data_IF_291719463789
#
_entry.id   IF_291719463789
#
_cell.length_a   1.000
_cell.length_b   1.000
_cell.length_c   1.000
_cell.angle_alpha   90.00
_cell.angle_beta   90.00
_cell.angle_gamma   90.00
#
_symmetry.space_group_name_H-M   'P 1'
#
loop_
_entity.id
_entity.type
_entity.pdbx_description
1 polymer ?
#
# COMPACT_ATOMS: atom_id res chain seq x y z
N UNK A 1 -19.24 11.03 0.09
CA UNK A 1 -19.47 10.45 -1.48
C UNK A 1 -18.14 11.16 -2.43
N UNK A 2 -17.44 10.06 -2.73
CA UNK A 2 -16.23 10.18 -3.68
C UNK A 2 -16.77 11.71 -5.03
N UNK A 3 -16.01 12.57 -5.13
CA UNK A 3 -16.30 13.85 -6.28
C UNK A 3 -15.91 13.48 -7.32
N UNK A 4 -17.01 13.57 -8.72
CA UNK A 4 -15.91 13.57 -10.24
C UNK A 4 -16.17 14.75 -10.57
N UNK A 5 -14.70 15.75 -10.93
CA UNK A 5 -14.81 16.95 -11.38
C UNK A 5 -13.96 17.06 -12.81
N UNK A 6 -13.83 17.92 -13.45
CA UNK A 6 -13.42 18.60 -14.65
C UNK A 6 -11.64 19.14 -14.50
N UNK A 7 -11.17 18.60 -15.23
CA UNK A 7 -9.54 19.52 -14.64
C UNK A 7 -9.92 20.94 -15.05
N UNK A 8 -10.71 21.35 -15.77
CA UNK A 8 -11.04 22.76 -15.85
C UNK A 8 -11.98 23.31 -14.82
N UNK A 9 -12.69 22.66 -13.78
CA UNK A 9 -13.03 22.54 -12.58
C UNK A 9 -12.16 22.95 -11.60
N UNK A 10 -11.49 22.54 -11.64
CA UNK A 10 -10.38 21.84 -10.76
C UNK A 10 -9.32 23.16 -10.74
N UNK A 11 -9.22 23.89 -11.95
CA UNK A 11 -7.74 24.79 -11.92
C UNK A 11 -8.70 25.80 -11.50
N UNK A 12 -9.88 26.07 -12.15
CA UNK A 12 -10.68 27.42 -11.69
C UNK A 12 -11.04 27.63 -10.09
N UNK A 13 -11.07 26.42 -9.16
CA UNK A 13 -11.63 26.38 -7.63
C UNK A 13 -10.87 25.54 -7.24
N UNK A 14 -9.43 25.41 -7.29
CA UNK A 14 -8.36 25.17 -6.65
C UNK A 14 -8.33 25.11 -5.46
N UNK A 15 -8.38 25.93 -4.47
CA UNK A 15 -7.97 25.51 -3.27
C UNK A 15 -9.29 25.13 -2.69
N UNK A 16 -10.88 25.45 -2.79
CA UNK A 16 -11.86 24.22 -2.68
C UNK A 16 -11.83 22.86 -2.65
N UNK A 17 -11.55 22.57 -4.10
CA UNK A 17 -11.57 20.93 -4.22
C UNK A 17 -10.03 20.24 -3.45
N UNK A 18 -9.06 20.97 -2.81
CA UNK A 18 -7.93 20.88 -2.11
C UNK A 18 -8.61 20.64 -0.72
N UNK A 19 -9.58 21.34 -0.03
CA UNK A 19 -10.00 21.37 0.95
C UNK A 19 -11.17 20.07 1.05
N UNK A 20 -11.63 20.04 -0.22
CA UNK A 20 -12.12 18.51 -0.18
C UNK A 20 -11.89 17.30 -0.01
N UNK A 21 -10.50 17.35 -0.70
CA UNK A 21 -9.75 15.93 -0.88
C UNK A 21 -9.11 15.52 0.55
N UNK A 22 -9.16 16.88 1.61
CA UNK A 22 -8.45 16.04 3.00
C UNK A 22 -9.32 15.50 3.82
N UNK A 23 -10.65 15.90 3.58
CA UNK A 23 -11.80 14.57 3.65
C UNK A 23 -12.38 13.61 2.76
N UNK A 24 -12.31 13.57 1.57
CA UNK A 24 -12.82 12.81 0.98
C UNK A 24 -11.87 12.80 -0.99
N UNK A 25 -11.25 11.54 -1.66
CA UNK A 25 -10.89 11.75 -2.93
C UNK A 25 -11.55 12.65 -4.03
N UNK A 26 -10.96 13.18 -4.62
CA UNK A 26 -11.56 14.00 -5.31
C UNK A 26 -10.95 13.52 -7.02
N UNK A 27 -12.04 12.57 -8.14
CA UNK A 27 -11.39 12.13 -8.81
C UNK A 27 -11.61 13.56 -10.25
N UNK A 28 -10.41 13.76 -10.72
CA UNK A 28 -10.03 14.17 -11.90
C UNK A 28 -10.21 13.63 -13.45
N UNK A 29 -11.14 14.37 -13.98
CA UNK A 29 -11.59 14.06 -15.96
C UNK A 29 -11.15 14.73 -16.54
N UNK A 30 -10.39 14.08 -17.66
CA UNK A 30 -10.04 15.03 -19.04
C UNK A 30 -10.72 14.10 -20.07
N UNK A 31 -11.97 15.22 -20.72
CA UNK A 31 -11.90 14.35 -21.85
C UNK A 31 -13.78 13.71 -21.46
N UNK A 32 -13.95 13.77 -20.27
CA UNK A 32 -15.10 12.82 -19.73
C UNK A 32 -14.82 11.49 -19.48
N UNK A 33 -13.06 11.14 -19.02
CA UNK A 33 -12.43 10.19 -18.54
C UNK A 33 -11.84 10.43 -17.36
N UNK A 34 -11.90 9.72 -16.54
CA UNK A 34 -11.36 9.53 -15.11
C UNK A 34 -9.38 9.58 -15.08
N UNK A 35 -8.87 10.35 -14.94
CA UNK A 35 -6.98 10.51 -15.43
C UNK A 35 -6.20 10.24 -14.21
N UNK A 36 -6.78 11.59 -13.10
CA UNK A 36 -6.18 11.79 -12.03
C UNK A 36 -6.81 11.69 -10.44
N UNK A 37 -6.34 11.20 -9.66
CA UNK A 37 -7.24 11.52 -8.25
C UNK A 37 -6.34 12.76 -7.35
N UNK A 38 -7.15 13.69 -6.85
CA UNK A 38 -6.46 13.96 -5.84
C UNK A 38 -6.91 13.83 -4.54
N UNK A 39 -6.11 13.37 -3.73
CA UNK A 39 -5.97 13.30 -1.91
C UNK A 39 -5.27 13.96 -1.42
N UNK A 40 -5.74 13.65 0.00
CA UNK A 40 -4.59 14.31 1.06
C UNK A 40 -3.01 13.55 1.13
N UNK A 41 -2.46 13.94 1.79
CA UNK A 41 -0.72 13.48 1.84
C UNK A 41 -0.82 12.64 2.59
N UNK A 42 -1.73 12.63 3.96
CA UNK A 42 -1.22 11.31 4.57
C UNK A 42 -1.86 9.91 3.87
N UNK A 43 -3.14 9.83 2.90
CA UNK A 43 -4.13 8.73 2.49
C UNK A 43 -3.31 8.83 1.14
N UNK A 44 -2.42 9.63 0.52
CA UNK A 44 -1.54 9.18 -0.35
C UNK A 44 -0.27 8.23 0.71
N UNK A 45 0.47 9.07 1.73
CA UNK A 45 1.36 7.92 2.23
C UNK A 45 1.19 6.52 2.64
N UNK A 46 -0.30 6.57 3.29
CA UNK A 46 -1.38 5.27 3.83
C UNK A 46 -0.99 4.51 3.04
N UNK A 47 -1.76 4.74 1.22
CA UNK A 47 -1.38 4.06 0.28
C UNK A 47 -0.51 3.50 -0.47
N UNK A 48 0.49 4.23 -0.66
CA UNK A 48 2.08 4.31 -0.87
C UNK A 48 2.88 3.33 0.05
N UNK A 49 2.70 2.83 1.24
CA UNK A 49 3.25 2.76 2.25
C UNK A 49 2.67 0.47 1.76
N UNK A 50 1.36 0.12 1.61
CA UNK A 50 0.63 -0.77 1.14
C UNK A 50 1.22 -1.35 -0.45
N UNK A 51 1.76 -0.08 -0.82
CA UNK A 51 2.20 -0.68 -2.49
C UNK A 51 3.20 -1.85 -2.40
N UNK A 52 2.66 -2.81 -2.96
CA UNK A 52 3.36 -3.91 -3.19
C UNK A 52 4.97 -3.87 -3.82
N UNK A 53 5.98 -4.06 -3.49
CA UNK A 53 6.92 -4.04 -3.54
C UNK A 53 7.44 -5.64 -4.32
N UNK A 54 7.87 -5.58 -5.50
CA UNK A 54 8.37 -7.35 -5.70
C UNK A 54 9.85 -6.92 -6.22
N UNK A 55 10.48 -6.94 -5.21
CA UNK A 55 12.43 -6.81 -5.49
C UNK A 55 13.08 -8.35 -5.62
N UNK A 56 14.26 -8.70 -5.83
CA UNK A 56 15.07 -9.75 -6.24
C UNK A 56 15.32 -9.96 -4.62
N UNK A 57 15.22 -11.47 -4.09
CA UNK A 57 16.42 -11.77 -3.39
C UNK A 57 17.88 -11.44 -3.52
N UNK A 58 18.70 -11.26 -4.50
CA UNK A 58 19.39 -10.97 -4.69
C UNK A 58 20.27 -9.75 -4.35
N UNK A 59 18.91 -8.81 -4.16
CA UNK A 59 19.11 -7.13 -4.24
C UNK A 59 18.88 -6.92 -2.58
N UNK A 60 18.65 -7.87 -1.56
CA UNK A 60 18.75 -7.71 -0.31
C UNK A 60 19.77 -7.44 0.32
N UNK A 61 19.69 -5.73 1.09
CA UNK A 61 20.92 -5.68 2.09
C UNK A 61 21.30 -6.15 3.26
N UNK A 62 22.37 -6.11 3.66
CA UNK A 62 22.94 -6.74 4.90
C UNK A 62 22.06 -6.79 6.23
N UNK A 63 21.53 -5.09 5.96
CA UNK A 63 20.22 -4.96 7.26
C UNK A 63 19.00 -5.85 6.97
N UNK A 64 18.38 -5.99 6.02
CA UNK A 64 16.59 -6.47 5.47
C UNK A 64 17.42 -8.08 5.74
N UNK A 65 18.76 -8.60 5.58
CA UNK A 65 18.67 -10.40 5.87
C UNK A 65 18.75 -10.30 7.41
N UNK A 66 19.25 -9.43 7.75
CA UNK A 66 19.44 -9.03 9.10
C UNK A 66 17.97 -9.23 10.25
N UNK A 67 17.04 -8.08 9.70
CA UNK A 67 16.27 -8.37 10.18
C UNK A 67 14.81 -9.55 10.04
N UNK A 68 15.15 -10.41 8.78
CA UNK A 68 14.25 -11.35 8.41
C UNK A 68 14.79 -12.52 9.24
N UNK A 69 16.37 -12.88 9.79
CA UNK A 69 16.94 -13.93 10.29
C UNK A 69 16.90 -13.57 11.67
N UNK A 70 16.44 -12.16 12.06
CA UNK A 70 15.93 -12.09 13.38
C UNK A 70 14.62 -12.18 14.22
N UNK A 71 13.65 -12.03 12.93
CA UNK A 71 12.19 -11.85 12.89
C UNK A 71 11.59 -13.46 13.73
N UNK A 72 10.78 -13.57 14.22
CA UNK A 72 10.08 -14.73 15.08
C UNK A 72 8.54 -14.36 14.82
N UNK A 73 8.30 -16.04 14.60
CA UNK A 73 6.51 -15.82 14.95
C UNK A 73 5.95 -15.10 16.27
N UNK A 74 4.52 -14.85 15.65
CA UNK A 74 3.74 -13.82 16.91
C UNK A 74 3.43 -15.61 17.56
N UNK A 75 3.53 -15.13 19.37
CA UNK A 75 3.73 -15.74 20.17
C UNK A 75 2.73 -17.06 20.19
N UNK A 76 1.00 -16.09 19.64
CA UNK A 76 -0.24 -16.92 19.52
C UNK A 76 -0.13 -18.13 18.26
N UNK A 77 0.80 -18.36 17.51
CA UNK A 77 0.91 -19.14 16.63
C UNK A 77 2.11 -19.86 17.34
N UNK A 78 2.19 -20.21 18.08
CA UNK A 78 2.89 -21.60 18.41
C UNK A 78 2.77 -22.65 18.61
N UNK A 79 1.34 -23.18 18.07
CA UNK A 79 0.79 -24.08 17.80
C UNK A 79 0.86 -24.58 16.62
N UNK A 80 1.60 -24.15 15.52
CA UNK A 80 2.06 -24.17 14.12
C UNK A 80 3.51 -25.06 13.89
N UNK A 81 4.49 -24.68 15.12
CA UNK A 81 5.21 -25.52 15.38
C UNK A 81 5.06 -26.95 15.10
N UNK A 82 3.88 -27.66 15.74
CA UNK A 82 3.67 -28.73 15.27
C UNK A 82 3.32 -29.79 14.02
N UNK A 83 3.40 -28.47 13.23
CA UNK A 83 3.36 -29.08 11.90
C UNK A 83 4.47 -29.44 10.96
N UNK A 84 5.50 -28.82 11.96
CA UNK A 84 6.97 -29.32 11.64
C UNK A 84 7.52 -30.66 11.90
N UNK A 85 6.52 -31.17 12.80
CA UNK A 85 6.71 -32.58 12.91
C UNK A 85 6.28 -33.60 12.36
N UNK A 86 5.06 -33.19 11.71
CA UNK A 86 4.13 -33.96 10.79
C UNK A 86 5.24 -34.84 9.35
N UNK A 87 5.84 -33.52 8.69
CA UNK A 87 6.37 -33.64 7.79
C UNK A 87 7.92 -34.43 7.61
N UNK A 88 8.31 -35.25 8.92
CA UNK A 88 9.42 -36.29 8.89
C UNK A 88 9.14 -37.44 7.38
N UNK A 89 8.90 -37.17 6.62
CA UNK A 89 9.06 -37.50 5.12
C UNK A 89 8.96 -36.62 3.99
N UNK A 90 9.85 -36.00 3.73
CA UNK A 90 9.86 -34.89 2.20
C UNK A 90 11.78 -34.88 2.46
N UNK A 91 12.22 -36.02 2.60
CA UNK A 91 13.74 -35.57 1.93
C UNK A 91 14.73 -36.87 1.70
N UNK A 92 14.05 -37.96 0.98
CA UNK A 92 14.61 -39.50 0.74
C UNK A 92 14.76 -39.23 -1.21
#
# INVERSE_FOLDING_TARGET
MTSTVTAAAVSKNFGAYQDAAVREPVIITKNGRPRTVLIAYEDYLRLAKRDRRVDLTTELGDEELAAIGSSQMEPGLDHLNAELLKDKHAAD
#
